data_IF_575797677382
#
_entry.id   IF_575797677382
#
_cell.length_a   1.000
_cell.length_b   1.000
_cell.length_c   1.000
_cell.angle_alpha   90.00
_cell.angle_beta   90.00
_cell.angle_gamma   90.00
#
_symmetry.space_group_name_H-M   'P 1'
#
loop_
_entity.id
_entity.type
_entity.pdbx_description
1 polymer ?
#
# COMPACT_ATOMS: atom_id res chain seq x y z
N UNK A 1 35.20 51.37 31.95
CA UNK A 1 34.52 50.26 31.84
C UNK A 1 32.76 50.10 31.76
N UNK A 2 32.20 50.23 30.50
CA UNK A 2 30.83 49.94 30.28
C UNK A 2 31.01 49.27 28.90
N UNK A 3 31.93 48.43 28.66
CA UNK A 3 31.90 47.41 27.25
C UNK A 3 31.54 45.88 27.40
N UNK A 4 31.15 45.48 28.80
CA UNK A 4 30.21 44.12 29.29
C UNK A 4 29.25 44.18 29.57
N UNK A 5 28.35 45.27 29.20
CA UNK A 5 26.72 44.91 29.75
C UNK A 5 26.21 44.68 28.31
N UNK A 6 26.27 44.88 27.16
CA UNK A 6 25.81 44.61 25.81
C UNK A 6 25.97 43.40 25.96
N UNK A 7 27.14 43.01 25.97
CA UNK A 7 27.96 41.04 25.59
C UNK A 7 27.04 40.11 26.21
N UNK A 8 26.33 40.73 27.63
CA UNK A 8 25.79 39.57 28.78
C UNK A 8 24.19 39.73 28.12
N UNK A 9 23.69 40.43 27.50
CA UNK A 9 22.24 40.82 27.08
C UNK A 9 22.13 39.83 25.87
N UNK A 10 23.34 39.64 25.35
CA UNK A 10 22.65 39.20 23.57
C UNK A 10 23.35 37.42 24.21
N UNK A 11 23.89 36.61 24.70
CA UNK A 11 23.86 35.82 25.70
C UNK A 11 22.60 35.05 26.03
N UNK A 12 21.74 35.86 26.87
CA UNK A 12 20.82 35.49 27.35
C UNK A 12 19.78 34.85 26.42
N UNK A 13 19.61 35.72 25.12
CA UNK A 13 18.73 35.72 24.27
C UNK A 13 18.78 34.82 23.31
N UNK A 14 20.13 34.00 22.87
CA UNK A 14 20.31 32.80 22.31
C UNK A 14 20.04 31.30 23.35
N UNK A 15 20.33 31.61 24.42
CA UNK A 15 19.29 30.32 25.09
C UNK A 15 18.63 30.29 25.43
N UNK A 16 17.48 31.27 24.99
CA UNK A 16 15.97 31.48 25.41
C UNK A 16 15.40 30.53 24.42
N UNK A 17 16.09 30.86 23.04
CA UNK A 17 15.27 30.25 21.31
C UNK A 17 15.52 29.36 20.82
N UNK A 18 16.21 28.13 21.42
CA UNK A 18 16.01 26.67 21.10
C UNK A 18 15.53 26.09 21.90
N UNK A 19 14.24 25.88 22.27
CA UNK A 19 13.31 24.63 22.49
C UNK A 19 12.30 24.56 21.62
N UNK A 20 12.68 24.32 20.52
CA UNK A 20 12.10 23.69 19.67
C UNK A 20 11.48 21.92 20.19
N UNK A 21 10.83 22.35 21.08
CA UNK A 21 10.42 20.67 21.90
C UNK A 21 9.36 20.65 20.50
N UNK A 22 8.91 19.54 20.26
CA UNK A 22 8.48 18.77 19.19
C UNK A 22 6.88 18.93 19.94
N UNK A 23 6.35 19.72 20.49
CA UNK A 23 5.28 19.96 21.26
C UNK A 23 4.28 19.47 20.11
N UNK A 24 3.49 18.17 21.08
CA UNK A 24 2.52 16.84 20.15
C UNK A 24 1.42 18.61 19.89
N UNK A 25 0.96 18.43 19.01
CA UNK A 25 -0.21 19.19 18.30
C UNK A 25 -1.51 18.92 19.30
N UNK A 26 -2.23 19.70 19.49
CA UNK A 26 -3.51 19.39 19.82
C UNK A 26 -4.67 18.70 18.95
N UNK A 27 -4.18 18.64 17.83
CA UNK A 27 -5.07 17.29 16.72
C UNK A 27 -4.01 15.87 17.16
N UNK A 28 -2.92 15.80 17.33
CA UNK A 28 -1.93 14.40 17.91
C UNK A 28 -2.08 14.27 18.91
N UNK A 29 -2.88 14.74 19.96
CA UNK A 29 -3.27 14.73 21.44
C UNK A 29 -4.44 13.67 20.95
N UNK A 30 -5.35 14.47 20.20
CA UNK A 30 -6.63 13.90 20.12
C UNK A 30 -6.68 12.53 19.81
N UNK A 31 -5.58 12.96 18.23
CA UNK A 31 -5.55 11.34 17.51
C UNK A 31 -5.14 10.13 18.59
N UNK A 32 -4.04 10.73 19.49
CA UNK A 32 -3.21 9.35 20.10
C UNK A 32 -4.48 9.06 21.59
N UNK A 33 -5.16 10.18 21.65
CA UNK A 33 -6.04 9.60 23.11
C UNK A 33 -7.53 8.59 22.26
N UNK A 34 -7.95 9.44 21.39
CA UNK A 34 -8.97 8.38 20.24
C UNK A 34 -8.13 6.73 19.81
N UNK A 35 -7.35 6.63 18.92
CA UNK A 35 -6.42 5.66 19.05
C UNK A 35 -6.68 4.68 20.30
N UNK A 36 -6.18 5.14 21.43
CA UNK A 36 -6.17 4.47 23.03
C UNK A 36 -7.23 3.97 22.82
N UNK A 37 -9.13 4.54 23.01
CA UNK A 37 -10.06 4.29 23.00
C UNK A 37 -10.94 3.24 21.88
N UNK A 38 -9.80 3.35 21.02
CA UNK A 38 -10.59 2.21 19.79
C UNK A 38 -9.71 0.98 19.52
N UNK A 39 -8.42 1.20 20.21
CA UNK A 39 -7.63 0.09 19.54
C UNK A 39 -7.91 -1.55 19.86
N UNK A 40 -8.79 -1.67 20.27
CA UNK A 40 -9.35 -3.15 20.60
C UNK A 40 -10.65 -3.24 19.90
N UNK A 41 -11.33 -2.29 19.60
CA UNK A 41 -12.34 -2.50 18.27
C UNK A 41 -12.05 -2.21 16.69
N UNK A 42 -11.89 -3.96 16.36
CA UNK A 42 -11.23 -3.94 15.04
C UNK A 42 -12.15 -2.90 13.98
N UNK A 43 -13.25 -2.53 14.02
CA UNK A 43 -14.21 -1.74 12.94
C UNK A 43 -13.76 -0.01 13.19
N UNK A 44 -13.71 0.38 14.31
CA UNK A 44 -13.17 1.64 14.81
C UNK A 44 -11.77 1.62 14.22
N UNK A 45 -11.13 0.58 14.80
CA UNK A 45 -9.53 0.70 14.38
C UNK A 45 -9.09 0.94 12.89
N UNK A 46 -9.95 -0.22 12.25
CA UNK A 46 -9.26 -0.10 10.77
C UNK A 46 -10.22 1.45 9.96
N UNK A 47 -11.33 1.83 10.55
CA UNK A 47 -11.61 3.42 9.65
C UNK A 47 -10.65 4.08 10.14
N UNK A 48 -10.32 4.36 11.44
CA UNK A 48 -9.04 5.12 11.60
C UNK A 48 -8.12 5.35 11.12
N UNK A 49 -7.49 4.01 11.30
CA UNK A 49 -6.12 3.57 9.88
C UNK A 49 -6.18 4.30 8.80
N UNK A 50 -7.50 3.77 8.21
CA UNK A 50 -7.64 4.14 6.69
C UNK A 50 -7.83 5.49 6.21
N UNK A 51 -8.33 6.49 7.02
CA UNK A 51 -8.04 7.49 7.42
C UNK A 51 -7.35 8.68 7.77
N UNK A 52 -5.92 7.65 8.21
CA UNK A 52 -4.78 8.35 9.01
C UNK A 52 -3.64 8.57 7.58
N UNK A 53 -3.08 9.50 7.36
CA UNK A 53 -1.94 10.29 6.23
C UNK A 53 -1.07 9.41 6.57
N UNK A 54 -0.54 8.13 6.07
CA UNK A 54 0.79 7.48 6.46
C UNK A 54 1.99 7.89 5.71
N UNK A 55 2.02 8.96 5.07
CA UNK A 55 3.41 9.21 4.21
C UNK A 55 3.22 8.46 2.95
N UNK A 56 4.67 7.83 3.17
CA UNK A 56 5.15 7.44 1.32
C UNK A 56 5.04 5.75 1.96
N UNK A 57 4.72 4.89 0.80
CA UNK A 57 5.53 3.66 0.99
C UNK A 57 7.08 3.49 -0.05
N UNK A 58 8.08 3.12 0.85
CA UNK A 58 8.92 3.14 0.74
C UNK A 58 9.19 1.75 -0.34
N UNK A 59 8.76 0.72 0.17
CA UNK A 59 8.69 -0.50 -0.13
C UNK A 59 7.97 -1.76 -0.85
N UNK A 60 7.82 -1.50 -2.26
CA UNK A 60 7.02 -1.30 -2.96
C UNK A 60 8.02 -2.30 -4.09
N UNK A 61 6.78 -3.69 -5.16
CA UNK A 61 8.00 -4.09 -5.98
C UNK A 61 6.36 -3.56 -7.36
N UNK A 62 7.01 -3.19 -8.42
CA UNK A 62 5.52 -3.04 -8.94
C UNK A 62 4.95 -4.20 -9.56
N UNK A 63 5.41 -5.35 -9.80
CA UNK A 63 4.75 -6.30 -10.19
C UNK A 63 3.53 -6.41 -9.18
N UNK A 64 3.53 -6.59 -7.54
CA UNK A 64 2.56 -6.91 -6.43
C UNK A 64 1.95 -5.56 -6.16
N UNK A 65 1.48 -4.28 -6.64
CA UNK A 65 1.23 -3.13 -6.44
C UNK A 65 0.07 -3.16 -6.99
N UNK A 66 -0.72 -3.74 -8.02
CA UNK A 66 -1.81 -3.44 -8.44
C UNK A 66 -2.24 -5.00 -8.19
N UNK A 67 -4.02 -4.54 -7.92
CA UNK A 67 -4.58 -5.72 -7.65
C UNK A 67 -4.92 -7.02 -9.36
N UNK A 68 -4.79 -7.80 -9.14
CA UNK A 68 -5.33 -8.80 -10.39
C UNK A 68 -6.61 -8.17 -10.95
N UNK A 69 -7.41 -8.26 -10.55
CA UNK A 69 -8.51 -7.81 -10.97
C UNK A 69 -8.31 -6.41 -11.58
N UNK A 70 -7.71 -5.16 -11.38
CA UNK A 70 -6.70 -4.43 -12.10
C UNK A 70 -6.62 -4.87 -13.70
N UNK A 71 -5.53 -5.70 -13.69
CA UNK A 71 -4.73 -6.30 -14.34
C UNK A 71 -5.50 -7.10 -15.56
N UNK A 72 -6.70 -8.14 -15.62
CA UNK A 72 -7.52 -8.54 -15.76
C UNK A 72 -8.32 -7.52 -16.71
N UNK A 73 -8.70 -6.57 -16.02
CA UNK A 73 -9.69 -5.50 -16.66
C UNK A 73 -8.59 -4.43 -17.63
N UNK A 74 -7.50 -4.20 -17.60
CA UNK A 74 -6.32 -4.09 -18.89
C UNK A 74 -6.56 -4.60 -20.04
N UNK A 75 -5.98 -6.39 -19.39
CA UNK A 75 -6.11 -7.22 -20.37
C UNK A 75 -6.99 -7.40 -21.45
N UNK A 76 -8.04 -7.75 -20.89
CA UNK A 76 -9.59 -7.47 -21.64
C UNK A 76 -9.98 -6.37 -22.20
N UNK A 77 -9.18 -4.76 -22.17
CA UNK A 77 -9.42 -3.86 -23.06
C UNK A 77 -8.47 -3.82 -24.02
N UNK A 78 -7.39 -4.48 -24.07
CA UNK A 78 -6.65 -5.01 -25.10
C UNK A 78 -6.30 -5.56 -25.48
N UNK A 79 -8.15 -6.72 -25.47
CA UNK A 79 -7.86 -7.84 -26.20
C UNK A 79 -6.77 -9.40 -26.29
N UNK A 80 -6.46 -9.16 -25.00
CA UNK A 80 -4.92 -10.11 -25.34
C UNK A 80 -5.69 -11.13 -25.23
N UNK A 81 -4.99 -12.88 -24.78
CA UNK A 81 -4.95 -14.20 -24.68
C UNK A 81 -4.57 -14.77 -23.63
N UNK A 82 -5.26 -16.05 -23.27
CA UNK A 82 -5.21 -16.32 -22.03
C UNK A 82 -4.64 -17.94 -21.95
N UNK A 83 -3.74 -18.34 -21.63
CA UNK A 83 -3.54 -19.91 -21.97
C UNK A 83 -3.94 -20.63 -20.52
N UNK A 84 -4.95 -21.57 -20.70
CA UNK A 84 -6.14 -22.11 -19.95
C UNK A 84 -5.93 -22.17 -18.96
N UNK A 85 -4.60 -23.54 -19.28
CA UNK A 85 -3.81 -24.40 -17.92
C UNK A 85 -2.86 -23.59 -16.87
N UNK A 86 -2.39 -22.86 -17.60
CA UNK A 86 -1.15 -21.41 -17.08
C UNK A 86 -1.41 -20.38 -16.36
N UNK A 87 -3.10 -20.21 -16.81
CA UNK A 87 -2.93 -18.43 -16.19
C UNK A 87 -1.87 -17.77 -17.23
N UNK A 88 -0.82 -18.06 -18.21
CA UNK A 88 -0.36 -16.98 -19.28
C UNK A 88 -0.69 -15.58 -19.59
N UNK A 89 -1.27 -14.98 -20.08
CA UNK A 89 -2.03 -13.99 -20.38
C UNK A 89 -0.51 -13.55 -21.46
N UNK A 90 -0.81 -13.06 -23.05
CA UNK A 90 0.20 -12.83 -24.07
C UNK A 90 -0.92 -11.87 -24.96
N UNK A 91 -0.14 -11.21 -25.90
CA UNK A 91 -0.83 -10.21 -26.66
C UNK A 91 -0.63 -11.15 -28.36
N UNK A 92 -1.50 -11.03 -28.99
CA UNK A 92 -1.25 -11.36 -29.98
C UNK A 92 -2.61 -11.25 -31.44
N UNK A 93 -2.08 -11.25 -32.45
CA UNK A 93 -2.64 -10.41 -33.57
C UNK A 93 -4.92 -11.47 -33.35
N UNK A 94 -4.49 -12.68 -33.21
CA UNK A 94 -5.61 -13.35 -32.80
C UNK A 94 -5.03 -14.78 -32.18
N UNK A 95 -6.06 -14.85 -31.24
CA UNK A 95 -5.80 -15.62 -30.10
C UNK A 95 -6.06 -17.13 -30.77
N UNK A 96 -5.36 -18.30 -29.76
CA UNK A 96 -5.26 -19.32 -30.78
C UNK A 96 -6.95 -19.69 -30.52
N UNK A 97 -7.31 -21.51 -30.37
CA UNK A 97 -8.47 -21.97 -29.88
C UNK A 97 -8.38 -21.88 -28.31
N UNK A 98 -9.83 -21.82 -27.92
CA UNK A 98 -9.75 -21.31 -26.49
C UNK A 98 -9.17 -20.31 -25.36
N UNK A 99 -7.97 -19.77 -25.72
CA UNK A 99 -7.53 -18.88 -25.42
C UNK A 99 -7.91 -17.43 -25.46
N UNK A 100 -9.46 -17.59 -25.82
CA UNK A 100 -9.53 -15.95 -26.07
C UNK A 100 -10.38 -15.09 -24.65
N UNK A 101 -9.48 -14.42 -23.83
CA UNK A 101 -9.20 -14.07 -22.54
C UNK A 101 -10.69 -13.51 -22.10
N UNK A 102 -11.35 -12.52 -22.77
CA UNK A 102 -12.47 -11.84 -22.32
C UNK A 102 -13.66 -13.23 -22.80
N UNK A 103 -13.91 -14.05 -23.16
CA UNK A 103 -14.73 -15.30 -23.05
C UNK A 103 -14.53 -16.15 -21.92
N UNK A 104 -13.23 -16.54 -22.06
CA UNK A 104 -12.48 -16.99 -20.60
C UNK A 104 -13.42 -16.97 -19.14
N UNK A 105 -13.17 -15.16 -19.05
CA UNK A 105 -13.62 -14.50 -17.91
C UNK A 105 -14.71 -14.64 -17.75
N UNK A 106 -15.76 -15.16 -18.41
CA UNK A 106 -17.38 -14.88 -18.24
C UNK A 106 -17.31 -16.16 -17.21
N UNK A 107 -16.50 -17.08 -17.05
CA UNK A 107 -17.15 -18.40 -16.36
C UNK A 107 -16.03 -17.42 -15.05
N UNK A 108 -17.07 -17.89 -13.97
CA UNK A 108 -16.78 -17.11 -12.28
C UNK A 108 -15.70 -18.13 -12.41
N UNK A 109 -15.63 -19.46 -12.10
CA UNK A 109 -14.60 -20.69 -11.46
C UNK A 109 -13.25 -20.21 -11.93
N UNK A 110 -13.22 -19.95 -13.46
CA UNK A 110 -12.17 -19.78 -14.18
C UNK A 110 -11.57 -18.24 -13.83
N UNK A 111 -12.74 -17.23 -13.47
CA UNK A 111 -11.94 -15.91 -12.86
C UNK A 111 -11.41 -16.17 -11.72
N UNK A 112 -12.27 -16.75 -11.03
CA UNK A 112 -11.62 -16.71 -9.26
C UNK A 112 -10.14 -17.69 -9.36
N UNK A 113 -10.20 -18.89 -10.46
CA UNK A 113 -8.30 -19.62 -10.60
C UNK A 113 -7.69 -18.82 -10.84
N UNK A 114 -7.94 -17.49 -11.99
CA UNK A 114 -7.04 -16.50 -12.16
C UNK A 114 -6.47 -15.62 -10.83
N UNK A 115 -7.10 -15.30 -10.18
CA UNK A 115 -7.45 -14.39 -9.16
C UNK A 115 -6.06 -14.90 -8.06
N UNK A 116 -6.66 -16.36 -7.96
CA UNK A 116 -5.78 -17.46 -6.77
C UNK A 116 -4.42 -17.54 -7.31
N UNK A 117 -3.98 -17.90 -8.47
CA UNK A 117 -3.01 -18.04 -8.77
C UNK A 117 -2.14 -16.68 -9.15
N UNK A 118 -2.83 -15.42 -9.05
CA UNK A 118 -1.97 -14.25 -9.20
C UNK A 118 -1.99 -13.27 -8.26
N UNK A 119 -2.39 -13.80 -7.16
CA UNK A 119 -2.22 -13.53 -5.86
C UNK A 119 -2.10 -14.20 -4.59
N UNK A 120 -1.64 -13.46 -3.66
CA UNK A 120 -1.61 -14.32 -2.10
C UNK A 120 -3.19 -14.90 -1.86
N UNK A 121 -4.41 -14.63 -2.11
CA UNK A 121 -5.56 -14.96 -1.92
C UNK A 121 -5.58 -16.92 -1.87
N UNK A 122 -6.09 -17.37 -0.70
CA UNK A 122 -6.38 -18.50 -0.23
C UNK A 122 -4.39 -19.47 -0.57
N UNK A 123 -3.73 -18.41 0.17
CA UNK A 123 -2.07 -18.97 -0.01
C UNK A 123 -2.53 -20.00 0.82
N UNK A 124 -1.60 -21.24 0.56
CA UNK A 124 -1.10 -22.28 0.87
C UNK A 124 0.49 -22.68 0.85
N UNK A 125 1.39 -22.53 2.22
CA UNK A 125 2.66 -22.86 2.37
C UNK A 125 2.83 -23.90 1.93
N UNK A 126 4.14 -23.13 0.32
CA UNK A 126 4.89 -24.53 -0.36
C UNK A 126 6.27 -24.33 0.14
N UNK A 127 6.71 -25.12 -0.69
CA UNK A 127 8.72 -24.96 -0.02
C UNK A 127 9.25 -23.76 -0.54
N UNK A 128 8.54 -22.65 -1.20
CA UNK A 128 8.99 -21.31 -1.50
C UNK A 128 9.32 -20.35 -0.54
N UNK A 129 10.03 -19.46 -0.90
CA UNK A 129 10.36 -18.78 0.17
C UNK A 129 9.84 -17.43 0.40
N UNK A 130 9.35 -16.25 0.74
CA UNK A 130 8.53 -15.31 1.42
C UNK A 130 9.51 -14.58 -0.11
N UNK A 131 10.27 -14.86 -0.21
CA UNK A 131 10.82 -13.59 -1.82
C UNK A 131 10.44 -14.09 -2.53
N UNK A 132 10.03 -15.43 -2.76
CA UNK A 132 8.85 -16.27 -4.20
C UNK A 132 7.68 -15.63 -4.40
N UNK A 133 6.94 -15.00 -3.20
CA UNK A 133 5.87 -14.82 -3.22
C UNK A 133 5.87 -13.03 -3.92
N UNK A 134 5.28 -12.31 -4.34
CA UNK A 134 4.73 -10.70 -5.23
C UNK A 134 3.56 -10.64 -4.43
#
# INVERSE_FOLDING_TARGET
MKRYSCLFIVFIFVYLGNTSLFAESPEEIYATQYFAQIKKNSELLNHFLKAMPKGADLHVHQSGAVYPEKLLTHAKADQFCIVPDTFHVYAAASCDKDHNLNAAIQDSQFYEAIIDAWSMRHFKRGMETGHDHL
#
